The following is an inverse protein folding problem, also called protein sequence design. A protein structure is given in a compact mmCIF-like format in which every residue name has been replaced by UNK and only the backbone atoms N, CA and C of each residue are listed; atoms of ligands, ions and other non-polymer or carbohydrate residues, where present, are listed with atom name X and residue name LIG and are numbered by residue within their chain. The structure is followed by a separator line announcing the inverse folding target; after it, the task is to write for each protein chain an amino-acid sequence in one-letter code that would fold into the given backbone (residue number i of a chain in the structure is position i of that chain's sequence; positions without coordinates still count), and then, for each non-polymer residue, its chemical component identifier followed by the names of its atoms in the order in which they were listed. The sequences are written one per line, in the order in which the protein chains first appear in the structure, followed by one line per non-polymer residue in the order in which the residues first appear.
data_IF_056511013695
#
_entry.id   IF_056511013695
#
_cell.length_a   1.000
_cell.length_b   1.000
_cell.length_c   1.000
_cell.angle_alpha   90.00
_cell.angle_beta   90.00
_cell.angle_gamma   90.00
#
_symmetry.space_group_name_H-M   'P 1'
#
loop_
_entity.id
_entity.type
_entity.pdbx_description
1 polymer ?
#
# COMPACT_ATOMS: atom_id res chain seq x y z
N UNK A 1 0.83 -9.74 -34.04
CA UNK A 1 2.35 -9.54 -33.44
C UNK A 1 2.58 -8.72 -31.92
N UNK A 2 1.63 -7.67 -31.34
CA UNK A 2 1.85 -7.60 -29.58
C UNK A 2 2.06 -8.47 -29.02
N UNK A 3 0.49 -9.69 -29.22
CA UNK A 3 0.59 -10.79 -28.26
C UNK A 3 1.72 -11.87 -28.04
N UNK A 4 2.34 -11.98 -29.60
CA UNK A 4 3.13 -12.91 -29.70
C UNK A 4 4.30 -11.84 -28.76
N UNK A 5 4.57 -10.90 -29.10
CA UNK A 5 5.76 -10.37 -28.37
C UNK A 5 5.57 -10.66 -26.65
N UNK A 6 4.49 -10.19 -26.35
CA UNK A 6 4.50 -10.25 -25.25
C UNK A 6 3.95 -12.09 -24.33
N UNK A 7 3.93 -12.79 -24.97
CA UNK A 7 4.28 -13.75 -24.38
C UNK A 7 5.40 -14.23 -24.25
N UNK A 8 6.17 -14.48 -25.70
CA UNK A 8 7.95 -14.12 -25.71
C UNK A 8 8.28 -13.73 -23.60
N UNK A 9 8.21 -12.66 -24.02
CA UNK A 9 8.59 -11.69 -23.11
C UNK A 9 8.34 -11.89 -21.59
N UNK A 10 7.11 -12.44 -21.40
CA UNK A 10 6.11 -12.99 -20.15
C UNK A 10 7.14 -14.42 -19.59
N UNK A 11 7.06 -15.20 -20.91
CA UNK A 11 7.60 -16.79 -20.82
C UNK A 11 9.43 -16.38 -20.40
N UNK A 12 10.02 -15.25 -20.85
CA UNK A 12 11.67 -15.19 -20.78
C UNK A 12 11.32 -14.52 -18.63
N UNK A 13 10.76 -13.55 -18.76
CA UNK A 13 10.73 -13.00 -17.59
C UNK A 13 10.42 -14.08 -16.29
N UNK A 14 9.81 -15.07 -16.79
CA UNK A 14 8.98 -16.13 -15.91
C UNK A 14 10.99 -17.41 -15.29
N UNK A 15 11.14 -17.21 -16.46
CA UNK A 15 12.06 -18.25 -16.92
C UNK A 15 13.98 -17.61 -15.81
N UNK A 16 13.83 -16.52 -16.18
CA UNK A 16 14.69 -15.19 -15.20
C UNK A 16 14.82 -15.60 -14.14
N UNK A 17 16.08 -16.36 -13.22
CA UNK A 17 16.15 -16.70 -12.28
C UNK A 17 16.47 -15.54 -11.22
N UNK A 18 16.45 -14.67 -11.56
CA UNK A 18 16.55 -13.26 -10.96
C UNK A 18 14.81 -12.72 -10.41
N UNK A 19 14.65 -12.91 -11.88
CA UNK A 19 12.62 -12.62 -11.36
C UNK A 19 12.58 -13.27 -10.49
N UNK A 20 12.40 -14.45 -10.39
CA UNK A 20 11.85 -15.58 -9.20
C UNK A 20 12.28 -15.29 -8.14
N UNK A 21 14.08 -14.91 -7.75
CA UNK A 21 14.52 -14.22 -6.35
C UNK A 21 14.17 -13.12 -6.36
N UNK A 22 14.03 -12.33 -6.76
CA UNK A 22 13.03 -11.02 -6.61
C UNK A 22 11.80 -11.56 -6.01
N UNK A 23 10.94 -11.96 -7.02
CA UNK A 23 9.31 -12.53 -6.64
C UNK A 23 9.33 -13.01 -5.41
N UNK A 24 10.11 -13.79 -4.85
CA UNK A 24 10.05 -14.47 -3.70
C UNK A 24 10.52 -13.33 -2.85
N UNK A 25 11.42 -12.69 -2.79
CA UNK A 25 11.83 -11.67 -1.47
C UNK A 25 10.61 -10.86 -1.24
N UNK A 26 9.78 -10.01 -2.35
CA UNK A 26 9.11 -9.25 -2.63
C UNK A 26 7.57 -9.69 -2.21
N UNK A 27 7.18 -11.11 -2.32
CA UNK A 27 6.13 -11.65 -1.84
C UNK A 27 6.53 -12.27 -0.34
N UNK A 28 7.57 -12.48 0.34
CA UNK A 28 7.66 -12.88 1.45
C UNK A 28 7.71 -10.74 2.27
N UNK A 29 8.56 -10.21 1.75
CA UNK A 29 8.30 -8.92 2.65
C UNK A 29 7.07 -7.91 2.15
N UNK A 30 6.08 -8.24 1.56
CA UNK A 30 4.72 -8.10 1.61
C UNK A 30 3.38 -8.97 2.37
N UNK A 31 4.18 -10.14 2.52
CA UNK A 31 3.70 -11.02 3.75
C UNK A 31 3.57 -10.64 4.52
N UNK A 32 5.05 -10.08 5.16
CA UNK A 32 5.31 -9.91 6.48
C UNK A 32 4.89 -8.89 6.76
N UNK A 33 5.17 -7.51 5.91
CA UNK A 33 4.39 -6.23 6.19
C UNK A 33 2.51 -6.05 6.00
N UNK A 34 2.22 -6.98 5.37
CA UNK A 34 0.40 -7.35 5.68
C UNK A 34 0.45 -7.79 7.10
N UNK A 35 0.75 -8.71 7.65
CA UNK A 35 0.95 -9.67 8.73
C UNK A 35 0.91 -8.65 9.81
N UNK A 36 2.07 -7.34 9.57
CA UNK A 36 2.41 -6.72 10.33
C UNK A 36 1.64 -5.16 10.81
N UNK A 37 1.24 -4.92 10.13
CA UNK A 37 0.00 -4.02 9.68
C UNK A 37 -0.85 -4.27 10.47
N UNK A 38 -1.71 -5.44 9.88
CA UNK A 38 -2.83 -6.43 10.27
C UNK A 38 -2.81 -6.05 11.90
N UNK A 39 -1.60 -6.76 12.62
CA UNK A 39 -1.51 -6.84 14.19
C UNK A 39 -1.36 -5.27 14.33
N UNK A 40 -0.82 -4.21 13.96
CA UNK A 40 -0.58 -3.08 14.79
C UNK A 40 -1.95 -2.50 14.67
N UNK A 41 -2.28 -2.71 13.26
CA UNK A 41 -4.20 -2.10 13.38
C UNK A 41 -4.73 -2.62 14.54
N UNK A 42 -4.74 -3.94 14.32
CA UNK A 42 -5.88 -4.73 15.99
C UNK A 42 -5.66 -4.00 17.12
N UNK A 43 -4.72 -3.72 17.45
CA UNK A 43 -3.58 -3.92 18.65
C UNK A 43 -4.15 -1.82 19.05
N UNK A 44 -3.96 -1.43 17.94
CA UNK A 44 -4.38 0.31 17.82
C UNK A 44 -6.06 0.19 18.04
N UNK A 45 -6.51 -0.75 17.81
CA UNK A 45 -7.88 -0.53 17.67
C UNK A 45 -8.67 -0.66 19.00
N UNK A 46 -7.83 -2.01 19.86
CA UNK A 46 -8.06 -2.71 20.90
C UNK A 46 -7.93 -1.43 22.13
N UNK A 47 -6.90 -0.89 21.75
CA UNK A 47 -6.32 0.31 22.60
C UNK A 47 -7.18 1.64 22.64
N UNK A 48 -7.81 1.77 21.60
CA UNK A 48 -8.76 3.38 21.33
C UNK A 48 -9.97 2.74 21.59
N UNK A 49 -10.90 1.26 21.58
CA UNK A 49 -11.50 1.26 22.45
C UNK A 49 -12.20 1.36 23.63
N UNK A 50 -10.72 0.21 24.16
CA UNK A 50 -10.97 0.89 25.59
C UNK A 50 -10.58 2.03 25.95
N UNK A 51 -9.93 2.89 25.48
CA UNK A 51 -9.36 4.38 25.62
C UNK A 51 -11.07 5.10 25.65
N UNK A 52 -12.08 4.77 24.63
CA UNK A 52 -12.91 5.21 24.16
C UNK A 52 -14.37 4.99 25.65
N UNK A 53 -14.09 3.79 25.74
CA UNK A 53 -15.07 3.27 26.96
C UNK A 53 -14.81 3.69 28.41
N UNK A 54 -12.94 4.53 28.74
CA UNK A 54 -12.97 4.85 30.23
C UNK A 54 -13.46 6.24 30.32
N UNK A 55 -12.92 7.24 28.60
CA UNK A 55 -13.01 8.20 28.61
C UNK A 55 -14.85 8.59 28.75
N UNK A 56 -15.51 7.78 27.87
CA UNK A 56 -17.08 8.21 28.10
C UNK A 56 -17.68 7.48 29.56
N UNK A 57 -17.45 6.68 30.19
CA UNK A 57 -17.84 6.39 31.86
C UNK A 57 -17.06 7.45 32.90
N UNK A 58 -15.55 8.21 32.38
CA UNK A 58 -15.45 9.55 32.90
C UNK A 58 -16.52 10.95 33.30
N UNK A 59 -16.48 10.69 31.69
CA UNK A 59 -17.82 12.10 31.29
C UNK A 59 -19.39 11.21 31.78
N UNK A 60 -19.68 10.51 31.83
CA UNK A 60 -21.18 10.16 32.53
C UNK A 60 -20.73 10.04 34.09
N UNK A 61 -19.58 10.12 34.73
CA UNK A 61 -19.48 10.04 36.31
C UNK A 61 -18.61 11.13 36.44
N UNK A 62 -18.90 12.31 36.33
CA UNK A 62 -18.52 13.78 36.37
C UNK A 62 -18.89 14.53 37.67
N UNK A 63 -19.84 14.22 38.42
CA UNK A 63 -20.89 14.17 39.46
C UNK A 63 -21.83 15.53 38.99
N UNK A 64 -22.38 15.84 40.11
CA UNK A 64 -23.28 17.06 39.92
C UNK A 64 -22.25 18.66 39.44
N UNK A 65 -22.62 18.73 38.17
CA UNK A 65 -22.11 19.94 37.68
C UNK A 65 -23.45 20.57 36.85
N UNK A 66 -23.34 22.07 36.50
CA UNK A 66 -23.78 22.61 35.69
C UNK A 66 -23.34 22.20 34.34
N UNK A 67 -24.15 22.57 33.51
CA UNK A 67 -23.77 21.83 31.47
C UNK A 67 -22.30 23.09 31.13
N UNK A 68 -22.54 24.18 31.26
CA UNK A 68 -21.40 24.82 31.14
C UNK A 68 -19.64 24.49 31.66
N UNK A 69 -20.05 24.23 33.16
CA UNK A 69 -18.80 23.69 34.23
C UNK A 69 -18.35 22.31 33.40
N UNK A 70 -19.23 21.06 33.16
CA UNK A 70 -19.20 19.92 32.44
C UNK A 70 -18.12 19.70 30.59
N UNK A 71 -18.37 20.95 30.60
CA UNK A 71 -17.97 21.53 29.38
C UNK A 71 -16.68 21.55 29.39
N UNK A 72 -16.24 22.33 30.29
CA UNK A 72 -14.44 22.71 30.71
C UNK A 72 -13.92 21.38 31.64
N UNK A 73 -14.68 20.46 32.00
CA UNK A 73 -14.01 19.41 32.76
C UNK A 73 -13.25 18.22 31.51
N UNK A 74 -13.97 18.88 30.08
CA UNK A 74 -13.52 18.19 28.86
C UNK A 74 -14.05 16.77 29.03
N UNK A 75 -13.31 15.98 27.47
CA UNK A 75 -13.33 14.89 26.99
C UNK A 75 -12.16 14.53 26.30
N UNK A 76 -11.53 13.23 26.27
CA UNK A 76 -10.33 13.07 25.15
C UNK A 76 -11.68 12.34 24.15
N UNK A 77 -11.25 12.74 22.48
CA UNK A 77 -11.90 12.31 21.25
C UNK A 77 -10.63 11.77 20.65
N UNK A 78 -10.84 10.15 20.33
CA UNK A 78 -10.08 9.33 19.79
C UNK A 78 -10.17 9.05 18.20
N UNK A 79 -8.69 9.31 17.27
CA UNK A 79 -9.02 9.15 15.97
C UNK A 79 -9.42 8.06 15.20
N UNK A 80 -10.29 7.88 14.48
CA UNK A 80 -10.77 6.25 13.94
C UNK A 80 -9.74 6.21 13.23
N UNK A 81 -9.35 4.86 13.00
CA UNK A 81 -8.18 3.98 12.50
C UNK A 81 -9.15 3.12 11.19
N UNK A 82 -8.85 3.73 10.06
CA UNK A 82 -9.60 2.96 9.08
C UNK A 82 -8.67 1.74 8.57
N UNK A 83 -9.77 0.38 8.35
CA UNK A 83 -9.29 -0.75 7.75
C UNK A 83 -8.14 -0.74 7.29
N UNK A 84 -8.15 -0.20 5.84
CA UNK A 84 -7.13 0.58 4.86
C UNK A 84 -5.95 0.51 5.30
N UNK A 85 -5.89 1.61 6.42
CA UNK A 85 -4.67 1.57 7.24
C UNK A 85 -3.04 0.83 7.69
N UNK A 86 -3.77 -0.49 7.18
CA UNK A 86 -2.79 -1.10 7.46
C UNK A 86 -1.92 -1.81 6.47
N UNK A 87 -2.46 -1.44 5.50
CA UNK A 87 -2.13 -1.43 3.91
C UNK A 87 -0.89 -0.19 3.80
N UNK A 88 -2.05 0.82 3.44
CA UNK A 88 -1.36 2.19 3.36
C UNK A 88 -1.38 3.22 4.96
N UNK A 89 -0.34 3.48 5.42
CA UNK A 89 -0.28 4.12 6.82
C UNK A 89 -0.68 5.45 6.01
N UNK A 90 -0.53 6.55 5.37
CA UNK A 90 -0.31 7.40 4.51
C UNK A 90 0.02 8.42 6.27
N UNK A 91 -0.45 9.76 6.33
CA UNK A 91 -0.29 10.43 7.68
C UNK A 91 -0.40 10.07 8.85
N UNK A 92 -1.19 8.50 9.22
CA UNK A 92 -1.19 8.77 10.32
C UNK A 92 -0.68 8.08 11.33
N UNK A 93 0.74 8.46 11.22
CA UNK A 93 1.86 8.52 12.25
C UNK A 93 2.33 10.08 12.51
N UNK A 94 1.66 10.68 11.87
CA UNK A 94 2.27 12.35 11.91
C UNK A 94 1.38 13.36 12.33
N UNK A 95 0.16 13.30 12.41
CA UNK A 95 -1.18 13.80 12.77
C UNK A 95 -1.94 14.05 14.42
N UNK A 96 -1.13 12.43 14.96
CA UNK A 96 -1.75 12.40 16.28
C UNK A 96 -3.16 11.63 16.34
N UNK A 97 -3.33 10.90 17.78
CA UNK A 97 -4.37 9.65 17.65
C UNK A 97 -5.53 10.65 18.82
N UNK A 98 -5.34 10.86 19.97
CA UNK A 98 -6.12 11.52 20.59
C UNK A 98 -6.26 13.11 20.39
N UNK A 99 -7.75 14.16 20.48
CA UNK A 99 -7.46 15.32 21.21
C UNK A 99 -8.19 15.49 22.13
N UNK A 100 -7.84 16.33 23.33
CA UNK A 100 -8.53 16.75 24.86
C UNK A 100 -9.84 17.97 24.19
N UNK A 101 -11.00 17.80 24.65
CA UNK A 101 -12.13 18.62 23.64
C UNK A 101 -12.47 19.37 25.05
N UNK A 102 -12.43 20.54 24.98
CA UNK A 102 -12.95 21.40 26.20
C UNK A 102 -13.41 22.63 25.63
N UNK A 103 -14.24 23.30 27.00
CA UNK A 103 -14.97 24.66 26.23
C UNK A 103 -14.05 25.76 25.69
N UNK A 104 -14.40 26.82 24.92
CA UNK A 104 -13.19 27.65 24.61
C UNK A 104 -11.92 27.28 23.88
N UNK A 105 -11.51 26.09 23.95
CA UNK A 105 -10.14 26.08 23.47
C UNK A 105 -9.77 24.73 22.58
N UNK A 106 -9.45 25.35 21.51
CA UNK A 106 -8.98 24.07 20.38
C UNK A 106 -7.50 23.42 21.10
N UNK A 107 -7.43 22.40 21.30
CA UNK A 107 -6.07 21.80 21.71
C UNK A 107 -5.88 20.97 20.69
N UNK A 108 -4.42 20.51 20.75
CA UNK A 108 -3.60 20.11 19.37
C UNK A 108 -4.08 18.65 19.55
N UNK A 109 -3.40 18.11 18.49
CA UNK A 109 -3.68 16.64 18.16
C UNK A 109 -2.50 15.78 19.35
N UNK A 110 -2.81 14.79 20.15
CA UNK A 110 -2.02 14.18 20.95
C UNK A 110 -1.21 12.62 20.43
N UNK A 111 -0.09 12.26 20.93
CA UNK A 111 0.70 11.11 20.67
C UNK A 111 0.48 10.77 19.04
N UNK A 112 1.54 11.38 18.65
CA UNK A 112 1.82 11.18 17.47
C UNK A 112 2.69 9.96 17.17
N UNK A 113 2.75 8.84 16.58
CA UNK A 113 3.38 7.31 16.58
C UNK A 113 5.44 8.20 16.17
N UNK A 114 5.15 8.92 14.96
CA UNK A 114 6.34 9.03 14.72
C UNK A 114 7.17 10.25 15.34
N UNK A 115 6.40 10.70 16.35
CA UNK A 115 7.07 11.70 17.33
C UNK A 115 8.29 11.04 18.13
N UNK A 116 6.83 9.65 18.48
CA UNK A 116 7.71 8.68 19.79
C UNK A 116 8.49 7.84 19.27
N UNK A 117 8.54 7.37 18.03
CA UNK A 117 9.78 6.63 17.17
C UNK A 117 11.37 7.07 17.32
N UNK A 118 11.98 5.91 17.43
CA UNK A 118 13.69 6.09 17.88
C UNK A 118 13.92 6.49 15.89
N UNK A 119 14.78 7.01 16.38
CA UNK A 119 15.82 7.82 15.34
C UNK A 119 15.84 6.43 14.10
N UNK A 120 15.94 4.78 14.50
CA UNK A 120 15.87 4.19 12.93
C UNK A 120 14.24 4.35 12.83
N UNK A 121 13.32 4.03 13.74
CA UNK A 121 12.30 4.06 13.17
C UNK A 121 11.29 4.79 12.41
N UNK A 122 12.23 6.34 12.30
CA UNK A 122 11.81 7.48 10.81
C UNK A 122 12.70 7.19 9.57
N UNK A 123 13.35 5.97 9.64
CA UNK A 123 14.14 5.96 8.32
C UNK A 123 13.21 5.08 7.36
N UNK A 124 11.91 4.66 7.87
CA UNK A 124 10.75 4.13 7.36
C UNK A 124 10.20 2.89 8.02
N UNK A 125 9.47 2.34 8.36
CA UNK A 125 8.82 1.45 8.51
C UNK A 125 8.30 0.46 7.48
N UNK A 126 8.72 -0.99 7.91
CA UNK A 126 8.06 -1.94 6.95
C UNK A 126 6.66 -2.04 6.28
N UNK A 127 6.43 -1.25 5.73
CA UNK A 127 4.59 -0.82 5.27
C UNK A 127 4.24 -1.94 3.80
N UNK A 128 2.98 -2.66 3.65
CA UNK A 128 2.77 -2.90 2.05
C UNK A 128 2.45 -1.85 1.32
N UNK A 129 2.53 -0.81 1.57
CA UNK A 129 2.48 0.67 0.75
C UNK A 129 4.20 0.52 0.32
N UNK A 130 5.45 0.65 1.17
CA UNK A 130 6.42 0.84 1.35
C UNK A 130 6.87 -0.13 -0.10
N UNK A 131 6.64 -1.48 0.54
CA UNK A 131 6.85 -2.80 -0.39
C UNK A 131 6.36 -2.06 -2.01
N UNK A 132 5.12 -2.01 -2.60
CA UNK A 132 4.58 -1.28 -3.38
C UNK A 132 4.81 -0.07 -3.79
N UNK A 133 5.60 1.03 -3.23
CA UNK A 133 5.92 2.31 -3.67
C UNK A 133 7.41 2.31 -4.20
N UNK A 134 8.04 1.85 -3.30
CA UNK A 134 9.20 1.51 -3.17
C UNK A 134 10.53 0.23 -4.17
N UNK A 135 9.82 -1.09 -3.21
CA UNK A 135 10.09 -2.09 -4.02
C UNK A 135 10.35 -2.84 -4.83
N UNK A 136 8.64 -2.30 -5.38
CA UNK A 136 8.26 -2.99 -6.70
C UNK A 136 8.44 -2.09 -7.89
N UNK A 137 8.47 -0.89 -7.73
CA UNK A 137 8.76 0.23 -9.09
C UNK A 137 10.61 -0.13 -9.74
N UNK A 138 11.38 -0.70 -8.38
CA UNK A 138 12.15 -0.60 -8.14
C UNK A 138 12.91 -2.19 -9.42
N UNK A 139 12.13 -2.87 -8.89
CA UNK A 139 11.71 -4.37 -9.44
C UNK A 139 11.41 -3.91 -10.66
N UNK A 140 10.35 -2.98 -11.29
CA UNK A 140 10.16 -3.20 -12.72
C UNK A 140 10.96 -2.09 -13.50
N UNK A 141 11.50 -1.30 -12.82
CA UNK A 141 13.34 -0.73 -13.30
C UNK A 141 14.03 -1.71 -13.86
N UNK A 142 14.33 -2.87 -13.34
CA UNK A 142 15.46 -3.37 -13.41
C UNK A 142 14.85 -4.55 -14.19
N UNK A 143 13.73 -5.03 -14.54
CA UNK A 143 13.51 -5.93 -15.35
C UNK A 143 13.33 -5.45 -16.47
N UNK A 144 12.67 -4.35 -16.58
CA UNK A 144 12.08 -3.10 -18.03
C UNK A 144 13.50 -3.14 -18.88
N UNK A 145 14.81 -2.66 -18.02
CA UNK A 145 15.65 -1.98 -18.78
C UNK A 145 16.78 -3.93 -18.88
N UNK A 146 16.60 -5.14 -18.56
CA UNK A 146 17.31 -6.07 -18.53
C UNK A 146 16.63 -6.32 -19.80
N UNK A 147 15.15 -6.65 -20.61
CA UNK A 147 14.78 -6.64 -21.56
C UNK A 147 15.12 -5.84 -22.69
N UNK A 148 14.91 -4.95 -22.44
CA UNK A 148 15.31 -3.68 -23.60
C UNK A 148 17.25 -3.88 -24.17
N UNK A 149 17.69 -4.32 -23.02
CA UNK A 149 19.42 -3.70 -23.35
C UNK A 149 19.65 -5.33 -23.75
N UNK A 150 19.47 -6.32 -23.51
CA UNK A 150 19.47 -7.30 -24.02
C UNK A 150 19.34 -7.83 -25.51
N UNK A 151 17.96 -7.43 -25.89
CA UNK A 151 17.57 -7.25 -27.19
C UNK A 151 18.25 -6.46 -27.93
N UNK A 152 18.85 -5.22 -27.19
CA UNK A 152 19.50 -4.37 -28.42
C UNK A 152 21.33 -4.68 -28.88
N UNK A 153 21.60 -5.49 -27.19
CA UNK A 153 22.96 -5.68 -27.44
C UNK A 153 23.07 -7.19 -28.58
N UNK A 154 22.07 -8.13 -28.09
CA UNK A 154 22.04 -9.32 -29.65
C UNK A 154 21.75 -8.71 -30.50
N UNK A 155 21.33 -7.50 -30.94
CA UNK A 155 21.12 -6.72 -31.89
C UNK A 155 19.52 -7.52 -32.90
N UNK A 156 18.45 -8.43 -32.03
CA UNK A 156 17.67 -8.88 -32.07
C UNK A 156 16.29 -7.52 -32.20
N UNK A 157 16.96 -6.70 -31.60
CA UNK A 157 15.95 -5.29 -31.87
C UNK A 157 15.49 -5.08 -33.43
N UNK A 158 17.16 -4.97 -33.55
CA UNK A 158 16.74 -4.62 -35.27
C UNK A 158 16.36 -5.64 -36.14
N UNK A 159 16.48 -6.27 -35.69
CA UNK A 159 15.72 -7.85 -36.49
C UNK A 159 14.23 -7.98 -36.74
N UNK A 160 14.02 -7.58 -35.53
CA UNK A 160 12.00 -7.46 -35.37
C UNK A 160 11.72 -5.86 -36.10
N UNK A 161 12.30 -4.99 -35.59
CA UNK A 161 11.95 -3.98 -36.69
C UNK A 161 12.38 -3.76 -38.14
N UNK A 162 13.31 -4.75 -38.47
CA UNK A 162 13.14 -5.00 -40.00
C UNK A 162 12.40 -5.55 -40.98
N UNK A 163 11.77 -7.02 -40.15
CA UNK A 163 10.57 -7.34 -40.81
C UNK A 163 9.27 -6.74 -40.69
N UNK A 164 9.17 -5.28 -40.44
CA UNK A 164 8.03 -4.11 -40.69
C UNK A 164 7.19 -4.04 -38.88
N UNK A 165 7.42 -4.50 -38.10
CA UNK A 165 7.29 -4.62 -36.59
C UNK A 165 7.39 -3.09 -35.92
N UNK A 166 6.55 -1.99 -36.09
CA UNK A 166 6.77 -0.66 -35.58
C UNK A 166 7.25 -0.85 -34.20
N UNK A 167 8.19 0.36 -33.70
CA UNK A 167 8.61 0.70 -32.69
C UNK A 167 7.43 0.29 -31.30
N UNK A 168 6.35 1.03 -31.57
CA UNK A 168 5.46 1.47 -30.88
C UNK A 168 4.87 -0.55 -30.91
N UNK A 169 4.60 -0.91 -31.85
CA UNK A 169 3.70 -2.25 -31.87
C UNK A 169 5.02 -3.26 -30.25
N UNK A 170 6.48 -3.13 -30.75
CA UNK A 170 7.42 -3.47 -30.12
C UNK A 170 7.49 -2.98 -28.82
N UNK A 171 7.45 -1.84 -28.73
CA UNK A 171 6.99 -1.19 -26.86
C UNK A 171 6.00 -2.17 -26.25
N UNK A 172 4.88 -2.18 -26.97
CA UNK A 172 3.27 -2.24 -26.22
C UNK A 172 3.19 -3.76 -26.35
N UNK A 173 4.20 -4.51 -26.88
CA UNK A 173 4.27 -5.75 -26.54
C UNK A 173 5.10 -6.58 -25.18
N UNK A 174 6.13 -5.73 -25.47
CA UNK A 174 6.90 -5.64 -23.94
C UNK A 174 6.16 -5.29 -22.98
N UNK A 175 5.65 -3.91 -22.41
CA UNK A 175 4.92 -3.78 -21.71
C UNK A 175 3.85 -4.57 -21.21
N UNK A 176 2.91 -4.96 -21.98
CA UNK A 176 2.22 -6.00 -21.66
C UNK A 176 2.67 -7.33 -21.32
N UNK A 177 3.80 -7.95 -21.81
CA UNK A 177 4.71 -8.78 -20.97
C UNK A 177 5.19 -8.82 -19.73
N UNK A 178 5.77 -7.70 -19.42
CA UNK A 178 6.37 -7.56 -18.14
C UNK A 178 5.08 -7.10 -17.20
N UNK A 179 3.49 -6.46 -17.67
CA UNK A 179 2.37 -6.53 -17.02
C UNK A 179 2.08 -7.88 -16.26
N UNK A 180 1.92 -8.73 -17.47
CA UNK A 180 1.50 -9.86 -16.61
C UNK A 180 2.34 -10.86 -16.14
N UNK A 181 4.34 -10.55 -16.22
CA UNK A 181 5.04 -11.21 -15.07
C UNK A 181 4.44 -10.42 -13.82
N UNK A 182 4.31 -8.91 -14.06
CA UNK A 182 4.21 -8.59 -12.37
C UNK A 182 3.09 -8.85 -11.66
N UNK A 183 1.80 -8.98 -12.89
CA UNK A 183 0.71 -9.86 -12.37
C UNK A 183 0.68 -11.29 -11.75
N UNK A 184 1.80 -12.06 -11.63
CA UNK A 184 1.70 -13.24 -10.96
C UNK A 184 2.46 -12.66 -9.22
N UNK A 185 3.10 -11.50 -9.29
CA UNK A 185 3.49 -11.57 -7.75
C UNK A 185 2.01 -10.65 -7.34
N UNK A 186 1.20 -9.67 -8.26
CA UNK A 186 0.74 -8.86 -7.32
C UNK A 186 -0.94 -9.15 -7.20
N UNK A 187 -1.22 -9.83 -7.97
CA UNK A 187 -3.01 -10.46 -8.25
C UNK A 187 -2.56 -11.45 -6.89
N UNK A 188 -1.87 -12.58 -6.76
CA UNK A 188 -1.79 -13.37 -5.40
C UNK A 188 -1.84 -12.40 -4.29
N UNK A 189 -0.70 -11.29 -4.35
CA UNK A 189 -0.78 -10.79 -2.93
C UNK A 189 -1.93 -9.80 -2.66
N UNK A 190 -2.70 -9.27 -3.78
CA UNK A 190 -3.98 -8.80 -3.71
C UNK A 190 -5.16 -9.72 -3.23
N UNK A 191 -5.51 -10.82 -3.74
CA UNK A 191 -6.23 -11.64 -3.19
C UNK A 191 -6.11 -11.53 -1.74
N UNK A 192 -5.09 -11.80 -1.25
CA UNK A 192 -4.53 -12.22 0.26
C UNK A 192 -5.06 -11.09 0.56
N UNK A 193 -4.51 -9.77 0.50
CA UNK A 193 -5.00 -8.85 1.19
C UNK A 193 -6.05 -8.48 0.98
N UNK A 194 -7.19 -8.80 -0.23
CA UNK A 194 -8.54 -8.62 -0.08
C UNK A 194 -9.42 -9.74 0.91
N UNK A 195 -8.72 -10.80 1.25
CA UNK A 195 -9.19 -11.46 2.00
C UNK A 195 -9.12 -11.46 3.36
N UNK A 196 -8.01 -10.65 4.00
CA UNK A 196 -7.86 -10.18 5.32
C UNK A 196 -8.95 -9.00 5.58
N UNK A 197 -8.52 -8.44 4.29
CA UNK A 197 -9.46 -7.19 4.80
C UNK A 197 -11.51 -7.36 5.00
N UNK A 198 -11.68 -8.35 4.39
CA UNK A 198 -12.92 -8.97 4.63
C UNK A 198 -13.42 -9.76 5.57
N UNK A 199 -12.37 -10.48 5.77
CA UNK A 199 -12.62 -11.45 6.92
C UNK A 199 -12.20 -10.33 8.07
N UNK A 200 -11.48 -9.33 8.49
CA UNK A 200 -11.39 -8.35 9.56
C UNK A 200 -12.57 -8.05 10.32
N UNK A 201 -12.63 -8.02 11.40
CA UNK A 201 -13.62 -7.67 12.31
C UNK A 201 -14.14 -5.96 12.60
N UNK A 202 -14.23 -5.28 10.94
CA UNK A 202 -14.56 -4.20 10.85
C UNK A 202 -16.04 -3.56 10.53
N UNK A 203 -16.33 -3.08 11.28
CA UNK A 203 -18.00 -2.73 11.29
C UNK A 203 -18.67 -2.09 9.79
N UNK A 204 -17.40 -1.64 8.90
CA UNK A 204 -17.54 -1.09 7.76
C UNK A 204 -18.88 -2.44 6.32
N UNK A 205 -19.95 -1.53 6.35
CA UNK A 205 -20.42 -3.03 5.00
C UNK A 205 -19.10 -2.82 3.59
N UNK A 206 -19.54 -4.05 3.03
CA UNK A 206 -18.77 -4.61 2.25
C UNK A 206 -18.99 -3.50 0.60
N UNK A 207 -20.36 -2.84 0.73
CA UNK A 207 -20.32 -1.78 -0.19
C UNK A 207 -19.55 -0.63 -0.13
N UNK A 208 -19.38 -0.23 1.27
CA UNK A 208 -18.05 0.94 1.13
C UNK A 208 -16.73 0.54 1.00
N UNK A 209 -16.59 -0.76 1.41
CA UNK A 209 -15.15 -1.21 1.30
C UNK A 209 -14.37 -1.85 0.04
N UNK A 210 -15.33 -2.11 -0.55
CA UNK A 210 -15.11 -2.47 -2.00
C UNK A 210 -14.67 -1.60 -3.27
N UNK A 211 -15.24 -0.65 -3.18
CA UNK A 211 -14.77 1.09 -4.00
C UNK A 211 -13.93 1.68 -3.76
N UNK A 212 -13.11 1.44 -2.45
CA UNK A 212 -12.16 2.14 -1.88
C UNK A 212 -11.01 1.16 -2.34
N UNK A 213 -10.94 -0.39 -1.84
CA UNK A 213 -10.13 -0.94 -2.32
C UNK A 213 -10.01 -1.35 -3.66
N UNK A 214 -10.76 -0.77 -4.75
CA UNK A 214 -11.30 -0.85 -6.03
C UNK A 214 -9.93 0.78 -6.65
N UNK A 215 -10.75 1.26 -5.92
CA UNK A 215 -9.42 2.66 -5.83
C UNK A 215 -8.50 2.75 -5.97
N UNK A 216 -8.08 2.21 -4.68
CA UNK A 216 -7.04 1.36 -4.22
C UNK A 216 -5.98 0.72 -5.44
N UNK A 217 -6.62 -0.33 -5.65
CA UNK A 217 -6.36 -0.70 -7.02
C UNK A 217 -5.78 -0.95 -8.08
N UNK A 218 -6.81 0.11 -8.64
CA UNK A 218 -6.64 1.08 -10.19
C UNK A 218 -5.63 1.96 -9.97
N UNK A 219 -5.39 2.82 -8.62
CA UNK A 219 -4.32 3.78 -8.23
C UNK A 219 -2.99 2.72 -8.18
N UNK A 220 -2.84 1.95 -8.05
CA UNK A 220 -1.51 0.93 -8.21
C UNK A 220 -1.27 0.77 -9.68
N UNK A 221 -2.19 -0.17 -10.21
CA UNK A 221 -2.37 -0.53 -11.34
C UNK A 221 -1.68 0.46 -12.38
N UNK A 222 -2.52 1.80 -12.13
CA UNK A 222 -1.62 3.04 -12.98
C UNK A 222 -0.67 3.01 -12.79
N UNK A 223 -0.36 3.53 -11.43
CA UNK A 223 0.79 3.72 -10.99
C UNK A 223 2.15 2.60 -11.56
N UNK A 224 1.87 1.45 -11.30
CA UNK A 224 2.76 0.49 -12.04
C UNK A 224 3.28 0.43 -13.25
N UNK A 225 1.73 0.69 -14.26
CA UNK A 225 2.01 0.71 -15.50
C UNK A 225 2.61 1.93 -16.18
N UNK A 226 2.38 3.34 -15.41
CA UNK A 226 3.20 4.21 -15.93
C UNK A 226 4.83 4.21 -15.91
N UNK A 227 5.03 3.62 -14.33
CA UNK A 227 6.66 2.86 -14.31
C UNK A 227 7.51 2.17 -15.23
N UNK A 228 6.04 1.41 -15.34
CA UNK A 228 6.38 0.20 -16.62
C UNK A 228 6.76 1.02 -18.73
N UNK A 229 5.68 2.13 -18.79
CA UNK A 229 5.71 2.86 -19.89
C UNK A 229 7.11 3.78 -19.51
N UNK A 230 8.09 4.32 -18.74
CA UNK A 230 8.98 5.14 -18.36
C UNK A 230 9.97 4.42 -18.39
N UNK A 231 10.23 3.35 -18.24
CA UNK A 231 11.40 2.21 -18.13
C UNK A 231 11.57 1.64 -19.08
N UNK A 232 10.52 1.87 -20.46
CA UNK A 232 10.85 1.32 -21.58
C UNK A 232 10.84 2.48 -22.74
N UNK A 233 10.63 3.49 -22.29
CA UNK A 233 10.94 4.85 -23.04
C UNK A 233 12.64 5.40 -23.18
#
# INVERSE_FOLDING_TARGET
MIKTIARKEFIETLRDGRFRTALIITLSLLMVSLLLGWKGWSEVQAQRETAQKVTRAQWLNQGKKNPHGAAHYGVYAFRPTPLLSFVEPGIHPYTGVAVWLEAHKQNDFQGRPARDATSVGRFGTLSASFVMQVLIPLLIVLLAFGTFAAERESGTMRQVLSLGVSKTTWALGKMLGLALALAVLLVPATIIGVAVLTLSADTLPLSQKLPRMLLMGVGYAFYFGAIIGLALA
#
